data_IF_958181473999
#
_entry.id   IF_958181473999
#
_cell.length_a   1.000
_cell.length_b   1.000
_cell.length_c   1.000
_cell.angle_alpha   90.00
_cell.angle_beta   90.00
_cell.angle_gamma   90.00
#
_symmetry.space_group_name_H-M   'P 1'
#
loop_
_entity.id
_entity.type
_entity.pdbx_description
1 polymer ?
#
# COMPACT_ATOMS: atom_id res chain seq x y z
N UNK A 1 -14.48 21.47 24.64
CA UNK A 1 -14.57 20.04 23.44
C UNK A 1 -14.84 20.92 22.39
N UNK A 2 -13.45 20.49 21.39
CA UNK A 2 -13.49 21.74 20.08
C UNK A 2 -14.65 21.30 18.91
N UNK A 3 -15.24 20.43 18.97
CA UNK A 3 -16.10 20.19 18.11
C UNK A 3 -17.69 19.88 18.19
N UNK A 4 -17.90 19.11 18.52
CA UNK A 4 -19.51 19.06 19.51
C UNK A 4 -20.20 19.45 18.35
N UNK A 5 -20.19 18.58 17.31
CA UNK A 5 -20.79 18.69 15.76
C UNK A 5 -20.36 17.35 15.52
N UNK A 6 -21.63 16.90 14.58
CA UNK A 6 -21.30 15.41 14.35
C UNK A 6 -19.92 15.23 12.68
N UNK A 7 -19.94 16.71 12.29
CA UNK A 7 -18.97 16.72 10.90
C UNK A 7 -17.76 17.14 11.61
N UNK A 8 -16.81 16.31 11.76
CA UNK A 8 -15.74 16.70 12.40
C UNK A 8 -14.47 16.71 11.14
N UNK A 9 -14.54 16.18 10.47
CA UNK A 9 -13.78 15.29 9.03
C UNK A 9 -13.98 16.49 7.81
N UNK A 10 -12.73 17.32 7.27
CA UNK A 10 -12.68 17.87 6.30
C UNK A 10 -12.91 16.76 5.05
N UNK A 11 -13.96 17.28 4.15
CA UNK A 11 -14.50 16.23 2.80
C UNK A 11 -14.54 17.47 1.81
N UNK A 12 -13.92 17.14 0.72
CA UNK A 12 -14.44 18.00 -1.08
C UNK A 12 -15.20 16.78 -1.66
N UNK A 13 -16.54 17.36 -2.67
CA UNK A 13 -17.43 16.13 -2.95
C UNK A 13 -15.95 15.85 -4.03
N UNK A 14 -14.95 16.22 -5.12
CA UNK A 14 -14.21 15.83 -5.87
C UNK A 14 -12.80 14.80 -5.16
N UNK A 15 -12.76 15.68 -4.11
CA UNK A 15 -11.54 14.96 -3.80
C UNK A 15 -11.89 13.99 -2.65
N UNK A 16 -12.75 13.71 -1.81
CA UNK A 16 -12.68 13.22 -0.95
C UNK A 16 -12.31 13.27 0.23
N UNK A 17 -12.02 13.19 1.59
CA UNK A 17 -11.27 12.94 3.26
C UNK A 17 -9.91 13.82 2.56
N UNK A 18 -9.80 15.34 3.06
CA UNK A 18 -8.94 16.17 3.18
C UNK A 18 -7.42 15.80 3.81
N UNK A 19 -6.77 15.34 3.55
CA UNK A 19 -5.63 15.37 4.46
C UNK A 19 -4.19 16.09 3.70
N UNK A 20 -3.32 16.40 4.78
CA UNK A 20 -2.45 17.18 4.80
C UNK A 20 -1.31 16.66 3.40
N UNK A 21 -1.16 15.26 3.50
CA UNK A 21 -0.02 14.54 2.46
C UNK A 21 -0.92 14.63 1.27
N UNK A 22 -0.79 15.03 0.22
CA UNK A 22 -1.83 15.18 -1.25
C UNK A 22 -1.54 13.31 -1.58
N UNK A 23 -1.08 12.33 -1.34
CA UNK A 23 -1.26 11.25 -1.46
C UNK A 23 -2.17 10.39 -0.36
N UNK A 24 -2.53 11.22 0.51
CA UNK A 24 -3.59 10.41 1.52
C UNK A 24 -5.48 11.02 0.89
N UNK A 25 -5.23 12.26 -0.41
CA UNK A 25 -6.57 12.43 -1.17
C UNK A 25 -7.51 11.03 -1.09
N UNK A 26 -8.81 11.04 -0.87
CA UNK A 26 -9.64 10.77 -1.26
C UNK A 26 -10.71 10.18 -0.16
N UNK A 27 -10.14 8.40 0.43
CA UNK A 27 -10.79 7.93 1.45
C UNK A 27 -9.92 7.76 2.86
N UNK A 28 -8.73 8.52 2.65
CA UNK A 28 -7.58 8.63 3.49
C UNK A 28 -6.82 6.96 4.02
N UNK A 29 -7.34 6.25 2.88
CA UNK A 29 -6.99 5.17 3.27
C UNK A 29 -5.65 4.30 2.80
N UNK A 30 -4.58 3.77 3.54
CA UNK A 30 -3.67 3.02 3.40
C UNK A 30 -4.14 1.79 4.25
N UNK A 31 -4.05 0.68 3.05
CA UNK A 31 -3.97 -1.03 4.11
C UNK A 31 -3.01 -1.22 3.44
N UNK A 32 -1.95 -2.04 4.36
CA UNK A 32 -0.73 -2.60 4.51
C UNK A 32 -0.04 -3.88 4.99
N UNK A 33 0.40 -4.82 4.05
CA UNK A 33 0.67 -6.23 4.93
C UNK A 33 2.23 -6.20 4.95
N UNK A 34 2.96 -6.73 6.20
CA UNK A 34 4.10 -7.42 6.02
C UNK A 34 3.85 -8.84 5.21
N UNK A 35 5.23 -8.94 4.45
CA UNK A 35 5.29 -10.66 3.74
C UNK A 35 6.39 -10.61 4.03
N UNK A 36 6.75 -11.90 3.75
CA UNK A 36 7.76 -12.79 4.56
C UNK A 36 8.27 -13.09 2.58
N UNK A 37 9.45 -12.47 2.09
CA UNK A 37 10.09 -12.91 0.82
C UNK A 37 11.30 -13.13 0.46
N UNK A 38 11.98 -14.13 1.03
CA UNK A 38 13.51 -13.97 1.16
C UNK A 38 14.37 -14.31 -0.37
N UNK A 39 13.15 -15.57 -0.83
CA UNK A 39 13.85 -16.11 -1.80
C UNK A 39 13.39 -14.95 -3.29
N UNK A 40 12.53 -14.48 -3.08
CA UNK A 40 11.78 -13.86 -4.04
C UNK A 40 13.24 -12.06 -4.42
N UNK A 41 13.01 -11.99 -2.97
CA UNK A 41 14.40 -10.71 -3.00
C UNK A 41 15.66 -11.16 -3.37
N UNK A 42 16.17 -12.56 -2.96
CA UNK A 42 16.89 -13.25 -3.72
C UNK A 42 17.42 -13.08 -5.06
N UNK A 43 16.36 -13.64 -5.90
CA UNK A 43 16.27 -13.68 -7.43
C UNK A 43 16.11 -12.59 -8.26
N UNK A 44 15.14 -11.95 -8.13
CA UNK A 44 14.64 -10.80 -8.48
C UNK A 44 15.62 -9.38 -8.10
N UNK A 45 15.60 -9.22 -6.82
CA UNK A 45 16.07 -8.15 -6.21
C UNK A 45 14.44 -7.41 -6.16
N UNK A 46 14.72 -6.30 -5.13
CA UNK A 46 13.71 -5.43 -4.52
C UNK A 46 12.90 -4.43 -5.39
N UNK A 47 13.91 -4.25 -6.17
CA UNK A 47 13.30 -3.42 -7.40
C UNK A 47 12.51 -3.51 -8.41
N UNK A 48 12.70 -4.74 -8.95
CA UNK A 48 11.74 -5.96 -9.91
C UNK A 48 10.31 -5.94 -9.03
N UNK A 49 10.29 -6.25 -7.55
CA UNK A 49 9.33 -6.70 -6.63
C UNK A 49 8.46 -5.28 -6.89
N UNK A 50 8.78 -3.69 -6.36
CA UNK A 50 8.13 -3.01 -6.61
C UNK A 50 7.72 -2.40 -7.80
N UNK A 51 7.86 -2.80 -8.87
CA UNK A 51 7.68 -2.55 -10.26
C UNK A 51 6.48 -3.98 -10.35
N UNK A 52 6.91 -5.23 -10.18
CA UNK A 52 5.60 -6.18 -10.51
C UNK A 52 4.32 -5.63 -9.14
N UNK A 53 4.46 -4.80 -8.03
CA UNK A 53 3.37 -4.77 -7.27
C UNK A 53 2.78 -3.17 -8.02
N UNK A 54 3.76 -2.32 -8.42
CA UNK A 54 3.19 -1.28 -8.91
C UNK A 54 2.47 -1.15 -10.27
N UNK A 55 2.00 -2.54 -11.25
CA UNK A 55 1.39 -3.27 -11.88
C UNK A 55 0.06 -3.15 -11.55
N UNK A 56 0.44 -3.80 -10.37
CA UNK A 56 -0.86 -3.63 -9.70
C UNK A 56 -1.87 -3.29 -8.91
N UNK A 57 -1.45 -1.87 -8.69
CA UNK A 57 -1.51 -0.65 -7.92
C UNK A 57 -1.28 -0.90 -6.76
N UNK A 58 -0.09 -1.11 -6.15
CA UNK A 58 0.41 -1.47 -5.14
C UNK A 58 1.68 -0.86 -4.92
N UNK A 59 2.69 -1.03 -3.90
CA UNK A 59 3.69 -0.34 -3.75
C UNK A 59 4.55 -1.74 -2.78
N UNK A 60 5.69 -1.62 -3.04
CA UNK A 60 6.64 -2.29 -2.20
C UNK A 60 7.49 -1.49 -1.08
N UNK A 61 8.03 -1.76 0.02
CA UNK A 61 8.78 -0.93 0.79
C UNK A 61 9.24 -1.80 1.74
N UNK A 62 10.82 -1.54 1.68
CA UNK A 62 11.84 -2.03 3.22
C UNK A 62 10.84 -1.98 4.27
N UNK A 63 11.73 -3.42 5.07
CA UNK A 63 10.49 -3.01 6.52
C UNK A 63 11.00 -1.94 7.56
N UNK A 64 11.98 -1.51 6.91
CA UNK A 64 12.95 -0.92 8.02
C UNK A 64 12.67 1.09 7.88
N UNK A 65 11.59 1.09 6.29
CA UNK A 65 11.62 2.39 6.47
C UNK A 65 12.04 2.57 4.78
N UNK A 66 11.44 3.82 4.36
CA UNK A 66 11.94 4.55 2.55
C UNK A 66 13.24 4.21 2.18
N UNK A 67 14.18 3.91 3.15
CA UNK A 67 15.72 3.67 2.74
C UNK A 67 16.36 2.61 2.60
N UNK A 68 16.10 1.27 3.91
CA UNK A 68 16.56 0.38 4.04
C UNK A 68 17.07 -0.58 3.31
N UNK A 69 18.25 -1.47 3.03
CA UNK A 69 18.35 -2.77 2.71
C UNK A 69 16.81 -3.69 3.36
N UNK A 70 16.42 -4.31 2.06
CA UNK A 70 15.39 -5.51 2.50
C UNK A 70 15.94 -6.23 2.46
N UNK A 71 16.42 -7.58 3.85
CA UNK A 71 16.73 -8.57 4.02
C UNK A 71 15.75 -9.67 3.71
N UNK A 72 14.52 -9.64 4.00
CA UNK A 72 13.80 -10.27 4.22
C UNK A 72 12.24 -10.21 3.87
N UNK A 73 11.82 -9.37 4.19
CA UNK A 73 10.49 -8.78 4.48
C UNK A 73 10.16 -7.10 3.87
N UNK A 74 9.38 -7.33 3.15
CA UNK A 74 8.79 -5.80 2.70
C UNK A 74 7.42 -5.92 3.46
N UNK A 75 7.08 -4.04 3.25
CA UNK A 75 5.25 -3.78 3.26
C UNK A 75 4.78 -3.68 2.21
N UNK A 76 3.62 -4.35 1.45
CA UNK A 76 3.09 -4.39 0.59
C UNK A 76 1.53 -2.86 1.15
N UNK A 77 1.36 -2.72 0.51
CA UNK A 77 0.47 -1.06 0.69
C UNK A 77 -0.38 -0.71 -0.95
N UNK A 78 -1.64 -0.73 -0.85
CA UNK A 78 -2.15 -0.20 -2.06
C UNK A 78 -1.65 1.29 -2.07
N UNK A 79 -0.78 1.53 -3.73
CA UNK A 79 -0.38 3.12 -4.08
C UNK A 79 -1.64 3.76 -4.56
N UNK A 80 -2.75 3.34 -5.27
CA UNK A 80 -3.63 4.17 -5.59
C UNK A 80 -4.68 4.75 -4.61
N UNK A 81 -5.36 5.48 -4.34
CA UNK A 81 -5.97 6.09 -3.24
C UNK A 81 -7.24 6.63 -3.71
N UNK A 82 -7.52 7.80 -4.42
CA UNK A 82 -8.39 8.77 -4.97
C UNK A 82 -9.14 8.42 -6.25
N UNK A 83 -10.83 8.21 -5.71
CA UNK A 83 -11.25 7.73 -6.94
C UNK A 83 -11.85 6.51 -6.77
N UNK A 84 -11.67 5.84 -5.92
CA UNK A 84 -12.22 4.48 -5.38
C UNK A 84 -12.32 3.94 -3.80
N UNK A 85 -13.95 3.48 -4.07
CA UNK A 85 -13.83 3.10 -2.52
C UNK A 85 -13.17 2.15 -1.81
N UNK A 86 -12.85 2.04 -0.59
CA UNK A 86 -11.87 1.78 0.65
C UNK A 86 -12.03 0.29 0.46
N UNK A 87 -12.76 -0.60 -0.32
CA UNK A 87 -12.91 -2.07 -0.23
C UNK A 87 -12.26 -2.68 -1.19
N UNK A 88 -12.28 -1.91 -2.88
CA UNK A 88 -11.37 -2.23 -3.71
C UNK A 88 -9.94 -1.83 -3.35
N UNK A 89 -9.59 -0.23 -2.64
CA UNK A 89 -8.15 -0.47 -2.58
C UNK A 89 -7.35 -1.56 -1.31
N UNK A 90 -7.93 -2.11 -0.40
CA UNK A 90 -7.57 -3.46 0.17
C UNK A 90 -7.68 -4.52 -0.69
N UNK A 91 -8.33 -4.68 -1.44
CA UNK A 91 -9.18 -6.04 -2.69
C UNK A 91 -7.29 -5.64 -3.18
N UNK A 92 -6.79 -4.58 -3.84
CA UNK A 92 -5.69 -4.77 -4.76
C UNK A 92 -4.87 -4.61 -4.01
N UNK A 93 -4.64 -4.24 -2.57
CA UNK A 93 -3.59 -5.25 -1.36
C UNK A 93 -3.35 -6.55 -1.23
N UNK A 94 -4.92 -7.28 -1.00
CA UNK A 94 -4.50 -8.37 -0.97
C UNK A 94 -4.53 -9.72 -2.11
N UNK A 95 -4.64 -9.04 -3.57
CA UNK A 95 -4.71 -9.92 -4.77
C UNK A 95 -2.80 -9.76 -4.98
N UNK A 96 -2.33 -8.09 -4.85
CA UNK A 96 -0.66 -7.97 -4.88
C UNK A 96 -0.15 -8.99 -4.05
N UNK A 97 -0.46 -8.96 -2.88
CA UNK A 97 0.18 -9.37 -1.19
C UNK A 97 0.26 -11.29 -2.12
N UNK A 98 -0.63 -11.56 -1.93
CA UNK A 98 -1.25 -13.46 -2.75
C UNK A 98 -0.32 -13.14 -3.74
N UNK A 99 -0.13 -12.93 -5.24
CA UNK A 99 0.72 -12.75 -5.90
C UNK A 99 1.93 -13.00 -5.15
N UNK A 100 2.42 -12.06 -4.81
CA UNK A 100 3.91 -12.24 -4.22
C UNK A 100 4.48 -12.93 -3.02
N UNK A 101 3.65 -13.51 -2.40
CA UNK A 101 3.65 -15.03 -1.72
C UNK A 101 3.35 -16.42 -2.92
N UNK A 102 2.82 -16.18 -3.46
CA UNK A 102 3.12 -17.86 -4.63
C UNK A 102 4.38 -17.55 -5.41
N UNK A 103 4.62 -16.24 -6.20
CA UNK A 103 5.89 -16.34 -6.77
C UNK A 103 7.37 -16.77 -5.51
N UNK A 104 7.05 -16.42 -4.11
CA UNK A 104 8.14 -16.94 -3.30
C UNK A 104 8.00 -18.60 -3.01
N UNK A 105 6.65 -19.07 -2.97
CA UNK A 105 6.60 -20.74 -3.36
C UNK A 105 7.23 -20.80 -4.27
N UNK A 106 7.39 -20.57 -5.11
CA UNK A 106 7.76 -21.04 -6.52
C UNK A 106 9.33 -20.63 -6.48
N UNK A 107 9.57 -20.13 -5.61
CA UNK A 107 11.25 -19.63 -5.79
C UNK A 107 12.09 -21.11 -5.24
#
# INVERSE_FOLDING_TARGET
QVTGRDDVYMHDEILGKIACCPSNLGTCMRGSVHILVPKLIAKIGFDEIDKIARGMNCQARGSSGEHSEVIDRIDVSNWRRLGFPEYLLVQDMIKCANRLAEMEDEC
#
